data_IF_455162625071
#
_entry.id   IF_455162625071
#
_cell.length_a   1.000
_cell.length_b   1.000
_cell.length_c   1.000
_cell.angle_alpha   90.00
_cell.angle_beta   90.00
_cell.angle_gamma   90.00
#
_symmetry.space_group_name_H-M   'P 1'
#
loop_
_entity.id
_entity.type
_entity.pdbx_description
1 polymer ?
#
# COMPACT_ATOMS: atom_id res chain seq x y z
N UNK A 1 -15.14 -6.84 -23.77
CA UNK A 1 -14.45 -5.85 -22.93
C UNK A 1 -13.49 -6.12 -22.70
N UNK A 2 -11.87 -5.78 -22.52
CA UNK A 2 -10.88 -6.35 -22.29
C UNK A 2 -10.83 -6.29 -21.01
N UNK A 3 -9.98 -7.32 -19.78
CA UNK A 3 -9.49 -7.39 -18.60
C UNK A 3 -7.95 -7.67 -18.45
N UNK A 4 -7.30 -7.25 -17.61
CA UNK A 4 -5.87 -7.67 -17.44
C UNK A 4 -5.94 -7.61 -16.09
N UNK A 5 -5.16 -8.30 -15.57
CA UNK A 5 -4.80 -8.77 -14.10
C UNK A 5 -3.24 -8.92 -13.90
N UNK A 6 -2.20 -8.17 -13.11
CA UNK A 6 -1.26 -8.65 -12.49
C UNK A 6 -1.21 -8.19 -10.93
N UNK A 7 -0.40 -9.20 -10.17
CA UNK A 7 -0.01 -9.54 -9.27
C UNK A 7 1.14 -8.82 -8.42
N UNK A 8 1.42 -7.90 -7.85
CA UNK A 8 3.00 -7.56 -7.38
C UNK A 8 2.89 -8.28 -6.04
N UNK A 9 4.63 -8.49 -6.12
CA UNK A 9 4.72 -9.49 -4.79
C UNK A 9 5.94 -8.19 -4.27
N UNK A 10 5.56 -8.21 -2.48
CA UNK A 10 6.37 -7.26 -1.86
C UNK A 10 6.86 -8.11 -0.88
N UNK A 11 8.28 -8.11 -0.19
CA UNK A 11 8.86 -8.83 1.40
C UNK A 11 9.16 -7.97 1.68
N UNK A 12 9.03 -6.60 2.65
CA UNK A 12 9.89 -5.55 2.93
C UNK A 12 10.73 -5.76 4.44
N UNK A 13 11.57 -5.43 4.19
CA UNK A 13 12.79 -5.24 5.41
C UNK A 13 12.40 -5.18 6.86
N UNK A 14 11.16 -4.52 6.91
CA UNK A 14 11.01 -3.65 8.11
C UNK A 14 9.26 -4.08 8.57
N UNK A 15 8.52 -3.40 9.55
CA UNK A 15 7.59 -3.66 9.62
C UNK A 15 6.66 -2.82 9.33
N UNK A 16 6.70 -1.55 8.99
CA UNK A 16 6.65 -0.65 8.42
C UNK A 16 7.36 -0.04 7.09
N UNK A 17 6.52 0.08 5.92
CA UNK A 17 7.47 0.37 4.64
C UNK A 17 6.82 0.94 3.90
N UNK A 18 7.12 2.22 2.97
CA UNK A 18 6.16 2.70 1.95
C UNK A 18 7.05 2.53 0.75
N UNK A 19 6.20 2.40 -0.34
CA UNK A 19 6.72 1.65 -1.95
C UNK A 19 6.08 2.39 -2.40
N UNK A 20 6.44 3.00 -3.66
CA UNK A 20 6.49 3.82 -5.03
C UNK A 20 5.84 2.76 -5.41
N UNK A 21 4.73 2.42 -6.38
CA UNK A 21 4.86 1.63 -7.14
C UNK A 21 3.56 2.47 -8.52
N UNK A 22 4.37 3.25 -8.91
CA UNK A 22 3.39 4.17 -9.71
C UNK A 22 4.26 3.55 -11.17
N UNK A 23 5.69 3.34 -11.39
CA UNK A 23 6.02 2.62 -12.27
C UNK A 23 6.05 1.51 -12.58
N UNK A 24 5.40 0.45 -11.52
CA UNK A 24 5.00 -1.19 -11.65
C UNK A 24 3.16 -1.33 -12.05
N UNK A 25 2.62 -0.58 -11.53
CA UNK A 25 1.05 0.27 -12.18
C UNK A 25 1.18 0.74 -13.50
N UNK A 26 2.33 1.95 -14.03
CA UNK A 26 2.19 2.72 -15.04
C UNK A 26 2.52 0.99 -16.15
N UNK A 27 3.24 0.29 -15.82
CA UNK A 27 4.01 -0.79 -16.99
C UNK A 27 2.34 -2.14 -17.19
N UNK A 28 1.88 -2.27 -15.76
CA UNK A 28 0.34 -3.16 -15.85
C UNK A 28 -0.59 -2.42 -17.07
N UNK A 29 -0.95 -1.63 -16.98
CA UNK A 29 -1.51 -0.47 -18.18
C UNK A 29 -1.19 -0.45 -19.32
N UNK A 30 0.05 -0.08 -19.53
CA UNK A 30 0.73 -0.56 -20.67
C UNK A 30 0.59 -1.76 -21.64
N UNK A 31 1.33 -2.72 -20.25
CA UNK A 31 1.15 -4.19 -20.96
C UNK A 31 -0.33 -4.64 -21.23
N UNK A 32 -1.43 -3.98 -20.33
CA UNK A 32 -2.88 -3.84 -20.52
C UNK A 32 -3.37 -3.81 -22.33
N UNK A 33 -3.02 -3.11 -22.83
CA UNK A 33 -3.38 -2.39 -23.90
C UNK A 33 -4.96 -1.83 -24.21
N UNK A 34 -5.37 -1.60 -23.18
CA UNK A 34 -6.81 -0.64 -22.63
C UNK A 34 -6.52 0.90 -22.61
N UNK A 35 -7.14 1.36 -23.72
CA UNK A 35 -7.50 3.30 -23.92
C UNK A 35 -7.66 3.61 -22.94
N UNK A 36 -8.99 3.51 -22.56
CA UNK A 36 -9.86 3.88 -22.24
C UNK A 36 -10.49 2.72 -21.46
N UNK A 37 -10.91 3.32 -19.50
CA UNK A 37 -11.20 2.24 -18.69
C UNK A 37 -10.84 2.42 -17.21
N UNK A 38 -11.03 1.91 -16.25
CA UNK A 38 -10.90 1.55 -15.16
C UNK A 38 -9.44 1.06 -14.72
N UNK A 39 -9.00 1.08 -14.06
CA UNK A 39 -7.77 0.58 -12.88
C UNK A 39 -8.16 0.68 -11.65
N UNK A 40 -8.00 -0.70 -10.93
CA UNK A 40 -7.99 -1.00 -9.66
C UNK A 40 -6.42 -1.31 -9.51
N UNK A 41 -6.46 -0.87 -8.16
CA UNK A 41 -5.42 -1.41 -7.71
C UNK A 41 -5.58 -1.55 -6.17
N UNK A 42 -5.44 -3.21 -5.17
CA UNK A 42 -5.87 -3.20 -3.91
C UNK A 42 -4.46 -3.67 -3.39
N UNK A 43 -4.72 -3.70 -2.05
CA UNK A 43 -3.68 -4.73 -0.97
C UNK A 43 -4.74 -6.31 -0.86
N UNK A 44 -4.26 -7.21 -1.49
CA UNK A 44 -4.76 -8.73 -0.76
C UNK A 44 -4.68 -8.85 0.61
N UNK A 45 -3.83 -8.13 1.13
CA UNK A 45 -3.70 -8.03 2.82
C UNK A 45 -4.31 -7.80 3.52
N UNK A 46 -4.68 -7.75 5.25
CA UNK A 46 -5.88 -7.16 5.74
C UNK A 46 -4.95 -5.81 6.58
N UNK A 47 -3.45 -6.03 6.57
CA UNK A 47 -2.39 -5.05 7.24
C UNK A 47 -1.53 -4.70 6.48
N UNK A 48 -1.99 -3.70 5.14
CA UNK A 48 -1.50 -2.91 4.16
C UNK A 48 -2.40 -2.22 3.48
N UNK A 49 -2.29 -0.80 2.46
CA UNK A 49 -2.94 -0.30 2.25
C UNK A 49 -2.11 0.08 0.90
N UNK A 50 -3.29 0.21 -0.19
CA UNK A 50 -2.42 1.31 -1.49
C UNK A 50 -3.19 2.45 -1.56
N UNK A 51 -2.36 3.52 -1.61
CA UNK A 51 -3.10 4.47 -1.41
C UNK A 51 -2.12 5.92 -2.29
N UNK A 52 -2.74 6.68 -2.40
CA UNK A 52 -2.13 7.86 -3.50
C UNK A 52 -1.91 9.05 -2.36
N UNK A 53 -1.03 9.56 -2.64
CA UNK A 53 -0.23 10.99 -1.94
C UNK A 53 0.89 11.06 -2.58
N UNK A 54 1.69 12.10 -2.37
CA UNK A 54 3.32 12.46 -2.75
C UNK A 54 4.15 11.30 -2.05
N UNK A 55 5.21 11.98 -3.00
CA UNK A 55 6.01 11.02 -2.94
C UNK A 55 7.44 11.79 -2.18
N UNK A 56 7.36 12.26 -1.17
CA UNK A 56 8.03 13.54 -0.43
C UNK A 56 8.86 12.67 0.59
N UNK A 57 9.77 12.99 1.42
CA UNK A 57 10.21 11.99 2.21
C UNK A 57 9.87 12.73 3.29
N UNK A 58 10.20 13.79 4.17
CA UNK A 58 9.17 14.54 4.84
C UNK A 58 7.44 14.50 5.28
N UNK A 59 6.62 13.96 3.94
CA UNK A 59 5.52 13.89 4.18
C UNK A 59 5.45 12.36 4.71
N UNK A 60 6.10 11.21 4.09
CA UNK A 60 6.46 10.34 4.61
C UNK A 60 6.57 10.05 6.15
N UNK A 61 7.62 10.60 6.43
CA UNK A 61 7.88 10.65 7.77
C UNK A 61 6.29 11.79 8.36
N UNK A 62 5.81 12.38 8.75
CA UNK A 62 4.96 13.25 8.78
C UNK A 62 3.55 11.90 8.92
N UNK A 63 3.57 10.90 7.70
CA UNK A 63 2.26 9.96 8.13
C UNK A 63 2.76 9.17 8.36
N UNK A 64 3.92 8.94 8.79
CA UNK A 64 3.94 7.52 9.75
C UNK A 64 3.99 7.68 11.61
N UNK A 65 4.38 8.95 11.46
CA UNK A 65 4.03 9.82 12.97
C UNK A 65 2.73 10.10 13.08
N UNK A 66 1.57 10.51 12.30
CA UNK A 66 -0.12 10.71 12.45
C UNK A 66 -0.41 9.29 12.65
N UNK A 67 0.35 8.37 11.49
CA UNK A 67 -0.49 6.75 11.60
C UNK A 67 -0.34 6.03 13.67
N UNK A 68 1.23 6.57 14.21
CA UNK A 68 1.38 6.12 15.11
C UNK A 68 0.73 6.75 16.60
N UNK A 69 0.13 7.81 16.03
CA UNK A 69 -0.58 8.92 17.19
C UNK A 69 -1.82 8.23 16.89
N UNK A 70 -2.72 7.72 16.16
CA UNK A 70 -4.25 7.24 15.60
C UNK A 70 -4.18 5.77 15.98
N UNK A 71 -3.32 5.09 15.58
CA UNK A 71 -3.56 3.63 16.21
C UNK A 71 -1.72 3.26 16.48
N UNK A 72 -1.43 3.73 17.46
CA UNK A 72 -0.32 3.08 18.22
C UNK A 72 -0.22 1.41 18.24
N UNK A 73 1.42 1.43 17.37
CA UNK A 73 1.67 -0.36 17.69
C UNK A 73 1.70 -0.80 19.22
N UNK A 74 2.31 0.08 20.19
CA UNK A 74 2.66 -0.72 21.70
C UNK A 74 2.02 0.74 22.13
N UNK A 75 1.33 0.12 23.35
CA UNK A 75 1.68 -1.49 24.24
C UNK A 75 0.78 -2.16 23.42
N UNK A 76 1.44 -3.59 22.88
CA UNK A 76 0.69 -4.13 22.04
C UNK A 76 -0.23 -4.74 23.02
N UNK A 77 -0.45 -5.47 24.28
CA UNK A 77 -0.98 -5.91 25.24
C UNK A 77 -2.79 -5.25 25.39
N UNK A 78 -2.38 -3.90 24.70
CA UNK A 78 -3.82 -2.83 24.52
C UNK A 78 -4.98 -3.74 23.53
N UNK A 79 -4.53 -4.08 22.71
CA UNK A 79 -4.99 -4.90 21.76
C UNK A 79 -5.15 -6.42 21.75
N UNK A 80 -6.92 -6.38 21.65
CA UNK A 80 -7.46 -7.86 22.44
C UNK A 80 -7.17 -8.98 21.04
N UNK A 81 -6.92 -8.24 19.96
CA UNK A 81 -6.50 -8.71 18.57
C UNK A 81 -5.07 -9.58 18.89
N UNK A 82 -4.44 -9.28 19.63
CA UNK A 82 -3.14 -9.97 19.54
C UNK A 82 -3.03 -11.29 20.88
N UNK A 83 -4.49 -11.62 21.16
CA UNK A 83 -4.28 -12.51 22.43
C UNK A 83 -4.33 -14.21 21.89
N UNK A 84 -4.32 -14.35 20.27
CA UNK A 84 -4.97 -15.52 19.88
C UNK A 84 -3.37 -15.48 19.16
#
# INVERSE_FOLDING_TARGET
>A
MKSYTKYLYFNTKTRRAYINITDEVEKAVKESGVKEGLCLVNAMHITASVYINDDERGLIEDYDEWLEKLAPHEPISRYRHNRT
#
